data_IF_556861766263
#
_entry.id   IF_556861766263
#
_cell.length_a   1.000
_cell.length_b   1.000
_cell.length_c   1.000
_cell.angle_alpha   90.00
_cell.angle_beta   90.00
_cell.angle_gamma   90.00
#
_symmetry.space_group_name_H-M   'P 1'
#
loop_
_entity.id
_entity.type
_entity.pdbx_description
1 polymer ?
#
# COMPACT_ATOMS: atom_id res chain seq x y z
N UNK A 1 -53.73 -34.80 19.68
CA UNK A 1 -52.96 -33.84 20.11
C UNK A 1 -51.32 -33.71 19.14
N UNK A 2 -51.32 -33.68 18.32
CA UNK A 2 -49.46 -33.75 17.71
C UNK A 2 -49.25 -32.81 16.96
N UNK A 3 -50.08 -31.84 15.68
CA UNK A 3 -49.95 -31.56 14.08
C UNK A 3 -49.42 -30.34 14.77
N UNK A 4 -50.07 -29.74 15.66
CA UNK A 4 -49.67 -27.90 15.89
C UNK A 4 -48.38 -27.80 16.51
N UNK A 5 -48.22 -29.21 17.51
CA UNK A 5 -46.64 -29.28 17.96
C UNK A 5 -45.38 -29.39 16.83
N UNK A 6 -45.80 -30.52 15.82
CA UNK A 6 -45.12 -30.58 14.82
C UNK A 6 -44.71 -29.23 13.85
N UNK A 7 -46.02 -28.97 13.47
CA UNK A 7 -45.78 -27.51 12.66
C UNK A 7 -44.95 -26.21 13.60
N UNK A 8 -45.17 -26.10 14.94
CA UNK A 8 -44.46 -25.20 15.69
C UNK A 8 -42.63 -25.96 15.47
N UNK A 9 -42.64 -26.97 15.50
CA UNK A 9 -41.11 -27.58 15.25
C UNK A 9 -40.65 -27.38 14.03
N UNK A 10 -41.29 -27.79 12.97
CA UNK A 10 -40.44 -28.09 11.20
C UNK A 10 -40.36 -26.11 11.51
N UNK A 11 -41.22 -24.68 11.91
CA UNK A 11 -41.66 -23.58 12.00
C UNK A 11 -39.89 -22.81 12.36
N UNK A 12 -39.60 -23.81 13.63
CA UNK A 12 -38.35 -23.19 14.77
C UNK A 12 -37.33 -23.83 14.01
N UNK A 13 -37.06 -24.95 12.78
CA UNK A 13 -36.15 -25.51 12.49
C UNK A 13 -35.69 -24.92 10.91
N UNK A 14 -36.80 -24.30 10.03
CA UNK A 14 -36.72 -23.52 9.06
C UNK A 14 -36.06 -22.17 9.64
N UNK A 15 -36.22 -21.63 10.46
CA UNK A 15 -35.49 -20.09 11.31
C UNK A 15 -34.03 -20.18 11.90
N UNK A 16 -33.92 -21.47 12.11
CA UNK A 16 -32.43 -21.38 12.79
C UNK A 16 -31.90 -21.91 11.76
N UNK A 17 -31.73 -22.62 10.36
CA UNK A 17 -31.19 -22.71 9.11
C UNK A 17 -31.03 -21.27 8.59
N UNK A 18 -31.29 -20.46 8.65
CA UNK A 18 -31.59 -19.57 8.16
C UNK A 18 -30.48 -18.25 8.27
N UNK A 19 -30.02 -18.46 9.33
CA UNK A 19 -28.94 -17.59 10.26
C UNK A 19 -27.90 -18.43 9.74
N UNK A 20 -27.59 -19.15 8.90
CA UNK A 20 -26.41 -19.65 8.03
C UNK A 20 -25.82 -19.37 7.05
N UNK A 21 -26.90 -17.97 6.29
CA UNK A 21 -25.90 -17.87 4.83
C UNK A 21 -25.04 -16.74 5.27
N UNK A 22 -23.72 -17.61 5.75
CA UNK A 22 -22.29 -16.58 6.01
C UNK A 22 -22.28 -16.06 4.44
N UNK A 23 -22.29 -15.22 4.15
CA UNK A 23 -21.73 -14.83 2.49
C UNK A 23 -20.27 -14.73 2.75
N UNK A 24 -19.57 -15.53 2.60
CA UNK A 24 -18.51 -15.66 2.54
C UNK A 24 -18.10 -15.33 1.34
N UNK A 25 -18.23 -13.79 0.82
CA UNK A 25 -17.14 -13.19 -0.23
C UNK A 25 -16.39 -14.01 -0.64
N UNK A 26 -16.53 -15.07 -1.07
CA UNK A 26 -15.44 -15.38 -1.88
C UNK A 26 -14.95 -14.39 -2.62
N UNK A 27 -14.18 -13.64 -2.62
CA UNK A 27 -13.20 -12.53 -3.53
C UNK A 27 -12.96 -13.78 -4.49
N UNK A 28 -13.70 -13.75 -5.92
CA UNK A 28 -13.58 -14.76 -6.91
C UNK A 28 -12.34 -14.12 -7.96
N UNK A 29 -11.53 -14.20 -7.33
CA UNK A 29 -10.27 -14.20 -8.85
C UNK A 29 -10.45 -14.77 -9.96
N UNK A 30 -11.50 -14.26 -10.56
CA UNK A 30 -11.31 -14.58 -11.76
C UNK A 30 -10.61 -13.84 -12.92
N UNK A 31 -9.46 -14.24 -12.84
CA UNK A 31 -8.49 -14.11 -13.71
C UNK A 31 -9.39 -14.62 -15.14
N UNK A 32 -9.84 -13.30 -15.91
CA UNK A 32 -9.94 -12.66 -16.88
C UNK A 32 -9.31 -12.47 -17.50
N UNK A 33 -7.96 -13.49 -18.64
CA UNK A 33 -7.23 -12.66 -19.49
C UNK A 33 -7.80 -12.79 -20.69
N UNK A 34 -8.69 -11.30 -20.85
CA UNK A 34 -8.85 -11.20 -21.89
C UNK A 34 -7.92 -9.38 -22.35
N UNK A 35 -7.98 -9.21 -23.72
CA UNK A 35 -6.84 -7.91 -23.86
C UNK A 35 -8.36 -6.98 -23.14
N UNK A 36 -8.21 -6.78 -22.05
CA UNK A 36 -9.45 -5.30 -21.49
C UNK A 36 -8.43 -4.52 -21.69
N UNK A 37 -8.91 -3.81 -22.68
CA UNK A 37 -8.46 -2.07 -22.51
C UNK A 37 -8.61 -1.13 -21.07
N UNK A 38 -8.11 -1.07 -20.17
CA UNK A 38 -7.93 -0.22 -19.33
C UNK A 38 -8.92 1.06 -19.40
N UNK A 39 -10.24 1.46 -18.60
CA UNK A 39 -10.69 2.75 -18.98
C UNK A 39 -9.74 3.52 -18.47
N UNK A 40 -9.85 5.18 -19.44
CA UNK A 40 -9.29 6.32 -19.53
C UNK A 40 -9.60 6.88 -17.52
N UNK A 41 -10.82 6.66 -17.03
CA UNK A 41 -10.88 6.92 -15.80
C UNK A 41 -10.39 6.14 -14.61
N UNK A 42 -10.09 5.17 -15.24
CA UNK A 42 -9.59 3.67 -14.20
C UNK A 42 -8.00 4.28 -14.32
N UNK A 43 -7.26 4.85 -15.22
CA UNK A 43 -5.63 5.45 -15.60
C UNK A 43 -5.95 6.48 -14.61
N UNK A 44 -6.23 7.32 -15.11
CA UNK A 44 -6.49 8.52 -14.33
C UNK A 44 -6.58 8.18 -12.70
N UNK A 45 -7.41 7.58 -12.22
CA UNK A 45 -7.46 7.15 -10.46
C UNK A 45 -6.18 6.57 -10.50
N UNK A 46 -5.96 5.28 -10.71
CA UNK A 46 -4.53 4.90 -10.80
C UNK A 46 -3.64 5.55 -10.97
N UNK A 47 -2.99 6.59 -11.58
CA UNK A 47 -2.22 7.16 -11.89
C UNK A 47 -1.53 8.75 -10.96
N UNK A 48 -2.76 8.92 -10.31
CA UNK A 48 -3.11 9.98 -9.96
C UNK A 48 -1.54 10.33 -8.92
N UNK A 49 -1.41 11.41 -7.98
CA UNK A 49 -0.06 11.63 -7.35
C UNK A 49 -1.04 11.69 -6.08
N UNK A 50 -0.51 10.63 -5.37
CA UNK A 50 -0.74 10.17 -4.03
C UNK A 50 0.40 9.32 -3.25
N UNK A 51 0.03 9.03 -1.80
CA UNK A 51 0.71 7.99 -1.61
C UNK A 51 0.78 6.80 -2.02
N UNK A 52 2.19 6.14 -2.09
CA UNK A 52 2.58 4.84 -2.54
C UNK A 52 3.51 4.03 -2.08
N UNK A 53 3.35 2.52 -2.20
CA UNK A 53 4.13 1.73 -1.17
C UNK A 53 5.43 1.36 -2.12
N UNK A 54 6.34 1.91 -2.20
CA UNK A 54 7.62 2.14 -2.82
C UNK A 54 9.17 0.72 -1.84
N UNK A 55 9.73 0.22 -3.17
CA UNK A 55 10.88 -0.60 -2.29
C UNK A 55 11.88 0.79 -2.38
N UNK A 56 12.73 0.81 -1.49
CA UNK A 56 13.28 1.95 -1.01
C UNK A 56 14.71 0.70 -0.51
N UNK A 57 16.14 1.05 -0.81
CA UNK A 57 17.28 0.81 -0.79
C UNK A 57 17.52 1.58 0.18
N UNK A 58 17.84 0.21 1.55
CA UNK A 58 18.71 1.35 2.73
C UNK A 58 19.77 1.88 2.21
N UNK A 59 20.50 0.86 1.41
CA UNK A 59 22.21 1.67 1.34
C UNK A 59 22.15 3.13 1.07
N UNK A 60 20.82 3.60 -0.18
CA UNK A 60 20.78 4.94 -0.53
C UNK A 60 20.54 5.53 0.27
N UNK A 61 19.22 5.23 1.63
CA UNK A 61 19.04 6.35 2.36
C UNK A 61 20.10 6.66 4.12
N UNK A 62 20.98 5.38 3.81
CA UNK A 62 22.15 5.17 5.04
C UNK A 62 23.56 5.15 3.66
N UNK A 63 23.95 6.06 3.53
CA UNK A 63 25.15 5.62 2.44
C UNK A 63 26.68 5.46 3.64
N UNK A 64 26.31 6.19 4.71
CA UNK A 64 27.68 6.00 5.36
C UNK A 64 27.75 4.52 6.41
N UNK A 65 27.04 3.54 6.00
CA UNK A 65 27.45 2.15 6.41
C UNK A 65 27.97 1.14 5.51
N UNK A 66 28.92 1.62 4.98
CA UNK A 66 29.55 1.09 3.39
C UNK A 66 29.98 -0.84 3.65
N UNK A 67 30.46 -0.62 5.08
CA UNK A 67 30.87 -2.27 5.67
C UNK A 67 29.98 -2.82 5.98
N UNK A 68 28.85 -2.46 6.24
CA UNK A 68 27.62 -3.52 6.47
C UNK A 68 27.14 -3.67 5.42
N UNK A 69 26.07 -5.33 5.63
CA UNK A 69 25.41 -5.66 4.57
C UNK A 69 23.64 -5.70 5.64
N UNK A 70 22.51 -5.27 5.15
CA UNK A 70 21.24 -5.26 5.61
C UNK A 70 20.55 -6.01 4.80
N UNK A 71 19.72 -6.57 6.19
CA UNK A 71 18.79 -7.93 5.41
C UNK A 71 17.24 -7.47 6.25
N UNK A 72 16.50 -7.19 5.28
CA UNK A 72 16.64 -7.09 4.03
C UNK A 72 17.36 -6.14 3.26
N UNK A 73 17.84 -5.61 2.26
CA UNK A 73 18.66 -4.79 1.68
C UNK A 73 17.22 -3.85 1.36
N UNK A 74 15.87 -3.59 1.32
CA UNK A 74 15.10 -2.76 0.88
C UNK A 74 13.72 -2.96 1.31
N UNK A 75 13.27 -2.07 2.03
CA UNK A 75 11.69 -1.93 2.76
C UNK A 75 10.56 -1.52 1.96
N UNK A 76 9.80 -1.67 2.40
CA UNK A 76 8.89 -0.90 2.04
C UNK A 76 8.24 0.31 2.53
N UNK A 77 7.98 1.30 2.05
CA UNK A 77 7.85 2.56 2.49
C UNK A 77 6.54 3.00 1.52
N UNK A 78 5.87 4.15 2.21
CA UNK A 78 5.23 5.50 1.26
C UNK A 78 5.79 6.10 1.31
N UNK A 79 5.67 6.71 -0.74
CA UNK A 79 6.14 7.80 -0.66
C UNK A 79 5.31 8.60 -2.04
N UNK A 80 5.46 9.57 -2.21
CA UNK A 80 4.72 9.98 -3.25
C UNK A 80 4.72 9.72 -4.74
N UNK A 81 4.16 9.41 -5.59
CA UNK A 81 3.95 8.96 -6.81
C UNK A 81 2.82 8.90 -7.45
N UNK A 82 2.83 8.92 -8.81
CA UNK A 82 2.24 9.25 -9.92
C UNK A 82 2.31 10.29 -10.98
N UNK A 83 1.64 10.89 -11.42
CA UNK A 83 1.71 11.93 -12.60
C UNK A 83 0.75 12.96 -12.13
N UNK A 84 0.71 14.66 -12.15
CA UNK A 84 0.37 15.50 -12.53
C UNK A 84 -0.52 15.81 -13.70
N UNK A 85 -1.30 16.71 -13.76
CA UNK A 85 -1.71 16.98 -15.05
C UNK A 85 -1.28 17.96 -16.19
N UNK A 86 -0.09 18.40 -15.61
CA UNK A 86 0.87 19.43 -16.18
C UNK A 86 2.10 19.15 -15.66
N UNK A 87 3.30 19.24 -16.70
CA UNK A 87 4.33 18.76 -16.79
C UNK A 87 5.38 20.06 -16.32
N UNK A 88 4.69 21.30 -16.11
CA UNK A 88 4.94 22.05 -14.91
C UNK A 88 4.99 21.97 -13.77
N UNK A 89 4.24 20.77 -13.06
CA UNK A 89 4.02 20.62 -12.05
C UNK A 89 5.26 19.30 -11.48
N UNK A 90 4.95 18.73 -10.29
CA UNK A 90 5.56 18.06 -9.75
C UNK A 90 4.49 17.49 -9.15
N UNK A 91 5.15 15.92 -8.46
CA UNK A 91 4.62 15.52 -7.07
C UNK A 91 5.26 15.10 -5.91
N UNK A 92 4.39 15.80 -4.77
CA UNK A 92 6.00 16.07 -3.44
C UNK A 92 4.83 16.51 -2.10
N UNK A 93 5.90 15.73 -1.69
CA UNK A 93 4.79 15.38 0.05
C UNK A 93 4.18 16.82 0.95
N UNK A 94 3.23 17.08 0.96
CA UNK A 94 2.64 18.11 1.86
C UNK A 94 2.94 17.77 3.42
N UNK A 95 3.08 16.36 3.36
CA UNK A 95 2.95 15.76 5.11
C UNK A 95 3.71 14.44 5.40
N UNK A 96 4.87 14.23 5.50
CA UNK A 96 5.79 13.58 6.39
C UNK A 96 5.88 13.33 7.89
N UNK A 97 6.18 11.77 7.67
CA UNK A 97 6.53 11.42 9.10
C UNK A 97 7.37 10.48 9.36
N UNK A 98 8.45 10.30 10.29
CA UNK A 98 9.64 8.91 10.34
C UNK A 98 8.65 7.97 10.84
N UNK A 99 9.17 6.46 10.27
CA UNK A 99 8.77 5.33 10.74
C UNK A 99 10.24 4.73 11.06
N UNK A 100 10.15 3.77 12.22
CA UNK A 100 11.38 3.28 12.40
C UNK A 100 10.63 1.88 11.99
N UNK A 101 11.63 0.09 11.45
CA UNK A 101 11.90 -0.23 11.13
C UNK A 101 12.91 -0.88 11.66
N UNK A 102 12.78 -2.78 12.01
CA UNK A 102 13.85 -3.45 12.35
C UNK A 102 14.21 -3.94 11.43
N UNK A 103 15.56 -4.00 11.31
CA UNK A 103 16.72 -5.15 10.10
C UNK A 103 18.05 -5.38 10.69
N UNK A 104 18.06 -6.12 10.00
CA UNK A 104 19.49 -7.17 10.42
C UNK A 104 20.92 -6.27 10.03
N UNK A 105 21.41 -5.54 10.80
CA UNK A 105 22.58 -5.52 10.00
C UNK A 105 23.64 -6.68 10.31
N UNK A 106 24.61 -7.10 9.58
CA UNK A 106 25.50 -7.60 9.83
C UNK A 106 26.85 -7.20 8.78
N UNK A 107 28.43 -7.53 9.49
CA UNK A 107 29.51 -7.32 8.76
C UNK A 107 30.04 -8.48 8.59
N UNK A 108 30.76 -9.00 7.20
CA UNK A 108 31.35 -9.96 6.82
C UNK A 108 32.15 -10.45 8.10
N UNK A 109 32.29 -12.13 8.22
CA UNK A 109 33.16 -12.51 9.24
C UNK A 109 33.10 -12.19 11.04
N UNK A 110 31.88 -11.05 11.60
CA UNK A 110 32.01 -10.82 13.24
C UNK A 110 30.43 -11.27 14.00
N UNK A 111 29.43 -10.74 13.34
CA UNK A 111 28.28 -10.94 14.36
C UNK A 111 27.16 -10.13 13.45
N UNK A 112 26.04 -11.11 13.62
CA UNK A 112 24.29 -10.20 13.04
C UNK A 112 23.64 -9.53 14.44
N UNK A 113 23.36 -8.13 14.15
CA UNK A 113 22.81 -7.46 15.39
C UNK A 113 21.39 -6.66 14.73
N UNK A 114 20.39 -7.35 15.09
CA UNK A 114 18.75 -6.49 14.93
C UNK A 114 18.97 -4.64 15.40
N UNK A 115 18.97 -4.31 14.72
CA UNK A 115 19.03 -2.59 14.45
C UNK A 115 17.45 -2.17 14.63
N UNK A 116 17.64 -0.93 14.44
CA UNK A 116 16.02 -0.05 14.56
C UNK A 116 16.95 1.08 13.73
N UNK A 117 16.21 0.95 12.26
CA UNK A 117 16.35 2.37 11.29
C UNK A 117 15.24 3.19 11.26
N UNK A 118 15.41 4.34 10.86
CA UNK A 118 14.13 5.14 11.06
C UNK A 118 14.38 5.83 9.70
N UNK A 119 12.85 5.61 8.95
CA UNK A 119 12.75 6.25 7.44
C UNK A 119 11.70 7.01 7.40
N UNK A 120 11.33 7.83 6.09
CA UNK A 120 10.70 9.27 5.71
C UNK A 120 9.35 8.22 5.08
N UNK A 121 8.37 8.42 5.70
CA UNK A 121 7.26 7.76 4.85
C UNK A 121 6.36 9.23 4.25
N UNK A 122 5.93 9.71 3.32
CA UNK A 122 5.03 10.61 3.03
C UNK A 122 3.29 10.12 3.53
N UNK A 123 2.53 10.57 4.63
CA UNK A 123 1.47 11.05 4.51
C UNK A 123 0.37 11.39 3.22
N UNK A 124 0.85 12.57 2.67
CA UNK A 124 -0.02 13.32 1.74
C UNK A 124 0.85 13.75 0.84
N UNK A 125 0.25 13.57 -0.51
CA UNK A 125 0.97 14.46 -1.73
C UNK A 125 0.18 15.21 -2.48
N UNK A 126 0.49 16.07 -3.08
CA UNK A 126 0.41 17.45 -3.82
C UNK A 126 0.86 17.65 -5.06
N UNK A 127 0.62 18.08 -5.63
CA UNK A 127 0.94 18.49 -7.50
C UNK A 127 1.37 19.84 -7.06
N UNK A 128 2.42 20.48 -6.77
CA UNK A 128 3.28 21.35 -7.04
C UNK A 128 3.56 22.38 -8.41
N UNK A 129 3.67 23.47 -8.28
CA UNK A 129 5.16 24.24 -9.56
C UNK A 129 6.09 23.72 -9.11
N UNK A 130 7.11 23.44 -10.24
CA UNK A 130 8.25 23.04 -10.53
C UNK A 130 9.26 24.27 -9.35
N UNK A 131 10.30 24.95 -8.82
CA UNK A 131 10.73 25.74 -8.73
C UNK A 131 11.46 26.27 -9.96
N UNK A 132 11.96 25.75 -10.95
CA UNK A 132 12.68 25.84 -12.08
C UNK A 132 11.46 26.85 -13.31
N UNK A 133 10.64 26.29 -12.89
CA UNK A 133 9.78 26.93 -14.07
C UNK A 133 9.25 28.69 -13.52
N UNK A 134 9.63 28.69 -12.19
CA UNK A 134 9.14 30.07 -11.35
C UNK A 134 10.20 31.11 -11.68
N UNK A 135 11.63 30.43 -12.09
CA UNK A 135 12.56 31.65 -12.86
C UNK A 135 12.71 32.37 -14.35
N UNK A 136 11.22 31.87 -14.93
CA UNK A 136 11.53 32.14 -16.43
C UNK A 136 10.19 32.97 -16.44
N UNK A 137 10.24 33.89 -15.11
CA UNK A 137 8.85 35.44 -15.35
C UNK A 137 9.58 36.42 -15.07
N UNK A 138 10.65 36.75 -16.31
CA UNK A 138 11.27 38.07 -16.77
C UNK A 138 11.21 38.38 -18.05
#
# INVERSE_FOLDING_TARGET
MNFVVSLVQILLAAFFHLSTVKTASINKGVEKSKHGVVRLSEVITKSMCQPREVLVDIFQEYPGDTEHTFVPSCVVLNRCGGCCSDEALECVPMEASNVTLQVMRFRQMVTQHTIHLSFTEHQKCDCRLKPDVQVKKE
#
